data_IF_937838993290
#
_entry.id   IF_937838993290
#
_cell.length_a   1.000
_cell.length_b   1.000
_cell.length_c   1.000
_cell.angle_alpha   90.00
_cell.angle_beta   90.00
_cell.angle_gamma   90.00
#
_symmetry.space_group_name_H-M   'P 1'
#
loop_
_entity.id
_entity.type
_entity.pdbx_description
1 polymer ?
#
# COMPACT_ATOMS: atom_id res chain seq x y z
N UNK A 1 16.37 -10.89 -5.09
CA UNK A 1 14.56 -10.10 -5.11
C UNK A 1 15.14 -8.43 -5.11
N UNK A 2 15.50 -7.91 -3.99
CA UNK A 2 15.26 -6.45 -3.86
C UNK A 2 15.65 -5.77 -5.01
N UNK A 3 16.47 -6.16 -5.47
CA UNK A 3 16.81 -5.44 -7.42
C UNK A 3 15.64 -5.12 -8.26
N UNK A 4 14.89 -5.87 -7.85
CA UNK A 4 13.37 -5.36 -8.89
C UNK A 4 12.38 -4.36 -8.83
N UNK A 5 12.76 -4.26 -7.33
CA UNK A 5 12.20 -2.73 -6.38
C UNK A 5 12.44 -1.89 -7.15
N UNK A 6 13.47 -1.65 -7.50
CA UNK A 6 14.03 -0.50 -8.01
C UNK A 6 14.44 -0.12 -9.76
N UNK A 7 14.41 -1.15 -10.75
CA UNK A 7 14.50 -1.03 -11.62
C UNK A 7 13.57 0.21 -12.09
N UNK A 8 13.71 1.25 -13.54
CA UNK A 8 12.60 2.38 -13.74
C UNK A 8 11.48 1.13 -14.51
N UNK A 9 10.68 0.98 -14.37
CA UNK A 9 9.82 0.16 -15.09
C UNK A 9 9.20 0.98 -16.26
N UNK A 10 10.21 0.41 -17.24
CA UNK A 10 9.83 0.42 -18.96
C UNK A 10 8.10 0.02 -19.04
N UNK A 11 7.82 0.44 -20.11
CA UNK A 11 6.57 0.22 -20.96
C UNK A 11 5.86 -1.31 -20.89
N UNK A 12 7.06 -2.32 -20.85
CA UNK A 12 6.85 -3.60 -21.14
C UNK A 12 6.04 -4.36 -19.33
N UNK A 13 4.91 -4.05 -19.99
CA UNK A 13 3.89 -4.82 -18.59
C UNK A 13 3.78 -6.47 -19.09
N UNK A 14 4.95 -6.99 -18.49
CA UNK A 14 4.39 -8.79 -18.49
C UNK A 14 4.99 -8.75 -17.51
N UNK A 15 4.92 -8.92 -16.21
CA UNK A 15 5.89 -9.12 -14.95
C UNK A 15 5.11 -10.57 -14.69
N UNK A 16 3.51 -10.77 -15.20
CA UNK A 16 3.23 -12.16 -14.86
C UNK A 16 3.51 -13.24 -16.12
N UNK A 17 5.02 -13.41 -16.32
CA UNK A 17 5.46 -14.55 -16.44
C UNK A 17 5.23 -15.80 -16.03
N UNK A 18 4.90 -16.57 -16.22
CA UNK A 18 4.90 -17.85 -15.05
C UNK A 18 3.26 -19.05 -15.65
N UNK A 19 3.74 -20.11 -14.82
CA UNK A 19 2.01 -20.60 -14.97
C UNK A 19 0.81 -20.11 -14.17
N UNK A 20 1.42 -19.50 -13.01
CA UNK A 20 0.46 -19.21 -12.52
C UNK A 20 0.97 -17.78 -11.73
N UNK A 21 0.53 -16.43 -12.45
CA UNK A 21 0.20 -15.50 -11.99
C UNK A 21 -0.25 -14.76 -11.27
N UNK A 22 -1.60 -14.95 -10.77
CA UNK A 22 -2.22 -14.61 -9.55
C UNK A 22 -1.68 -15.33 -8.43
N UNK A 23 -1.63 -16.77 -8.23
CA UNK A 23 -0.89 -17.14 -7.20
C UNK A 23 0.19 -16.63 -6.42
N UNK A 24 0.86 -15.88 -7.54
CA UNK A 24 2.27 -15.50 -6.73
C UNK A 24 1.88 -13.86 -6.81
N UNK A 25 1.54 -13.25 -7.04
CA UNK A 25 0.54 -11.96 -6.56
C UNK A 25 -0.35 -11.89 -5.30
N UNK A 26 -1.36 -12.98 -5.00
CA UNK A 26 -1.83 -12.89 -4.18
C UNK A 26 -0.90 -13.65 -2.56
N UNK A 27 0.12 -14.22 -3.08
CA UNK A 27 1.49 -14.71 -2.11
C UNK A 27 2.15 -13.09 -1.69
N UNK A 28 2.46 -12.75 -2.76
CA UNK A 28 3.08 -11.38 -2.60
C UNK A 28 2.18 -10.22 -1.50
N UNK A 29 0.94 -10.11 -2.25
CA UNK A 29 0.24 -9.36 -1.20
C UNK A 29 -0.07 -10.28 0.28
N UNK A 30 -0.64 -10.90 0.12
CA UNK A 30 -0.37 -12.30 2.01
C UNK A 30 0.99 -11.54 2.41
N UNK A 31 2.26 -11.45 1.98
CA UNK A 31 3.43 -11.10 2.27
C UNK A 31 3.75 -10.10 3.22
N UNK A 32 3.02 -8.93 2.05
CA UNK A 32 3.24 -7.54 2.92
C UNK A 32 1.72 -7.79 4.02
N UNK A 33 0.93 -8.16 3.61
CA UNK A 33 0.24 -8.03 4.37
C UNK A 33 0.59 -8.60 6.12
N UNK A 34 1.15 -9.80 6.08
CA UNK A 34 2.12 -10.26 7.19
C UNK A 34 3.05 -9.39 7.84
N UNK A 35 3.71 -8.62 7.10
CA UNK A 35 5.06 -8.07 7.27
C UNK A 35 3.90 -6.76 8.22
N UNK A 36 3.03 -5.99 7.88
CA UNK A 36 2.13 -5.12 8.29
C UNK A 36 1.34 -6.14 9.95
N UNK A 37 1.61 -6.98 10.01
CA UNK A 37 1.07 -7.99 11.11
C UNK A 37 1.58 -8.15 11.79
N UNK A 38 3.02 -8.45 11.41
CA UNK A 38 4.54 -8.25 12.72
C UNK A 38 4.63 -6.68 13.01
N UNK A 39 4.50 -5.59 12.23
CA UNK A 39 5.05 -4.79 12.75
C UNK A 39 3.62 -4.37 13.61
N UNK A 40 2.20 -4.31 13.78
CA UNK A 40 1.28 -4.02 14.58
C UNK A 40 1.59 -5.15 15.41
N UNK A 41 2.07 -6.04 15.55
CA UNK A 41 2.23 -6.96 17.13
C UNK A 41 3.13 -6.19 18.02
N UNK A 42 4.29 -6.08 17.58
CA UNK A 42 6.01 -5.24 17.86
C UNK A 42 5.09 -3.99 18.85
N UNK A 43 4.35 -3.48 17.84
CA UNK A 43 4.02 -1.82 18.05
C UNK A 43 2.76 -2.61 19.43
N UNK A 44 2.20 -2.95 19.33
CA UNK A 44 1.41 -3.40 20.38
C UNK A 44 2.15 -3.89 21.69
N UNK A 45 2.69 -4.60 21.69
CA UNK A 45 3.63 -5.21 23.08
C UNK A 45 4.08 -4.35 23.42
N UNK A 46 4.81 -3.33 22.58
CA UNK A 46 5.25 -2.04 23.12
C UNK A 46 5.08 -0.90 24.13
N UNK A 47 3.32 -0.82 23.67
CA UNK A 47 2.24 0.11 24.27
C UNK A 47 1.95 1.09 23.35
N UNK A 48 2.35 1.09 21.91
CA UNK A 48 2.10 2.10 21.06
C UNK A 48 0.59 2.39 21.00
N UNK A 49 0.37 3.66 20.87
CA UNK A 49 -0.81 4.12 20.80
C UNK A 49 -0.70 4.69 19.79
N UNK A 50 -2.28 5.18 18.36
CA UNK A 50 -2.38 5.51 17.43
C UNK A 50 -1.96 6.75 16.92
N UNK A 51 -0.91 7.44 16.18
CA UNK A 51 -0.64 8.32 16.29
C UNK A 51 -1.20 9.61 15.46
N UNK A 52 -2.30 8.89 14.23
CA UNK A 52 -3.10 9.64 14.04
C UNK A 52 -4.76 9.45 14.58
N UNK A 53 -5.91 10.24 14.23
CA UNK A 53 -6.96 9.92 14.78
C UNK A 53 -7.87 8.79 14.56
N UNK A 54 -8.19 7.92 15.14
CA UNK A 54 -8.91 6.59 14.89
C UNK A 54 -10.32 7.02 14.56
N UNK A 55 -10.47 7.32 13.04
CA UNK A 55 -11.63 7.72 12.63
C UNK A 55 -13.03 7.17 12.94
N UNK A 56 -12.89 5.90 13.74
CA UNK A 56 -13.85 5.05 13.95
C UNK A 56 -13.65 4.82 15.72
N UNK A 57 -15.07 5.03 16.95
CA UNK A 57 -14.70 4.72 17.94
C UNK A 57 -13.93 3.53 18.51
N UNK A 58 -12.88 2.90 17.44
CA UNK A 58 -12.05 2.27 18.07
C UNK A 58 -11.63 2.56 19.23
N UNK A 59 -11.08 1.96 20.37
CA UNK A 59 -10.80 1.99 21.56
C UNK A 59 -8.86 2.60 21.02
N UNK A 60 -8.11 3.34 21.10
CA UNK A 60 -6.53 3.83 20.86
C UNK A 60 -6.00 2.56 21.59
N UNK A 61 -6.64 2.12 22.78
CA UNK A 61 -5.55 0.79 23.79
C UNK A 61 -5.18 -0.41 22.94
N UNK A 62 -6.40 -0.49 21.58
CA UNK A 62 -6.37 -2.02 21.19
C UNK A 62 -5.98 -1.69 19.34
N UNK A 63 -5.78 -0.47 18.97
CA UNK A 63 -5.87 -0.08 17.98
C UNK A 63 -4.97 -1.07 16.99
N UNK A 64 -3.53 -1.12 17.41
CA UNK A 64 -2.82 -2.10 16.52
C UNK A 64 -3.08 -3.64 16.80
N UNK A 65 -4.23 -4.05 18.32
CA UNK A 65 -4.05 -5.38 17.85
C UNK A 65 -5.24 -5.82 16.63
N UNK A 66 -6.29 -4.43 16.67
CA UNK A 66 -7.30 -4.45 15.40
C UNK A 66 -6.98 -4.13 13.61
N UNK A 67 -5.69 -3.55 13.82
CA UNK A 67 -5.02 -3.98 12.55
C UNK A 67 -3.80 -4.41 12.34
N UNK A 68 -3.49 -5.55 13.48
CA UNK A 68 -3.28 -6.77 12.83
C UNK A 68 -4.25 -7.91 12.40
N UNK A 69 -5.42 -7.90 12.77
CA UNK A 69 -6.51 -8.57 12.73
C UNK A 69 -7.13 -8.38 11.00
N UNK A 70 -6.96 -7.10 11.08
CA UNK A 70 -8.17 -6.38 9.55
C UNK A 70 -7.05 -6.17 8.38
N UNK A 71 -5.78 -5.88 8.58
CA UNK A 71 -4.93 -5.21 7.67
C UNK A 71 -4.78 -6.78 6.32
N UNK A 72 -4.91 -7.71 6.61
CA UNK A 72 -5.07 -8.51 5.27
C UNK A 72 -6.16 -8.50 4.39
N UNK A 73 -7.43 -8.58 5.77
CA UNK A 73 -8.75 -8.62 4.64
C UNK A 73 -9.08 -7.38 3.51
N UNK A 74 -8.24 -6.44 4.57
CA UNK A 74 -8.13 -4.53 3.88
C UNK A 74 -7.24 -4.83 2.89
N UNK A 75 -6.29 -5.47 2.59
CA UNK A 75 -5.47 -4.96 1.58
C UNK A 75 -5.99 -5.93 0.19
N UNK A 76 -6.55 -6.99 0.59
CA UNK A 76 -6.73 -8.15 -0.36
C UNK A 76 -8.20 -7.25 -0.74
N UNK A 77 -9.31 -6.62 0.03
CA UNK A 77 -10.56 -5.80 -0.39
C UNK A 77 -10.03 -5.14 -1.35
N UNK A 78 -9.40 -3.87 -0.64
CA UNK A 78 -9.09 -2.98 -1.18
C UNK A 78 -8.25 -3.18 -2.79
N UNK A 79 -7.37 -4.38 -3.17
CA UNK A 79 -6.84 -5.00 -4.43
C UNK A 79 -8.10 -5.05 -4.82
N UNK A 80 -9.22 -6.17 -4.56
CA UNK A 80 -10.01 -6.41 -5.71
C UNK A 80 -10.60 -5.37 -5.89
N UNK A 81 -11.15 -4.04 -5.14
CA UNK A 81 -11.91 -2.62 -5.46
C UNK A 81 -11.18 -2.29 -6.57
N UNK A 82 -9.79 -1.77 -6.12
CA UNK A 82 -8.90 -0.84 -7.30
C UNK A 82 -9.22 -1.72 -8.62
N UNK A 83 -8.97 -3.26 -8.61
CA UNK A 83 -9.14 -3.52 -9.59
C UNK A 83 -10.52 -3.77 -10.88
N UNK A 84 -11.84 -4.10 -9.58
CA UNK A 84 -12.77 -3.76 -10.15
C UNK A 84 -13.24 -2.26 -10.79
N UNK A 85 -12.41 -1.45 -10.55
CA UNK A 85 -12.70 0.12 -10.70
C UNK A 85 -12.40 -0.02 -12.42
N UNK A 86 -10.99 -0.70 -12.31
CA UNK A 86 -10.45 -0.88 -13.65
C UNK A 86 -11.32 -1.58 -14.86
N UNK A 87 -11.77 -2.41 -14.29
CA UNK A 87 -12.54 -3.18 -14.75
C UNK A 87 -13.61 -2.60 -15.81
N UNK A 88 -14.29 -1.80 -14.93
CA UNK A 88 -15.64 -1.11 -14.66
C UNK A 88 -15.46 -0.03 -15.69
N UNK A 89 -14.53 0.51 -15.73
CA UNK A 89 -14.05 1.47 -16.55
C UNK A 89 -13.41 1.48 -17.71
N UNK A 90 -12.98 0.27 -17.91
CA UNK A 90 -12.01 -0.33 -19.00
C UNK A 90 -12.77 -1.10 -20.29
N UNK A 91 -11.93 -0.87 -20.88
CA UNK A 91 -12.87 -1.62 -22.24
C UNK A 91 -12.50 -2.95 -22.16
N UNK A 92 -14.21 -3.66 -22.60
CA UNK A 92 -14.40 -4.91 -22.75
C UNK A 92 -13.56 -6.00 -23.19
N UNK A 93 -12.87 -7.10 -23.07
CA UNK A 93 -12.18 -8.23 -23.39
C UNK A 93 -10.89 -8.36 -22.65
N UNK A 94 -10.31 -7.50 -21.67
CA UNK A 94 -9.21 -7.99 -20.59
C UNK A 94 -9.46 -9.05 -20.13
N UNK A 95 -7.98 -9.63 -19.85
CA UNK A 95 -8.31 -11.06 -19.23
C UNK A 95 -7.86 -11.14 -17.77
N UNK A 96 -9.07 -10.87 -17.10
CA UNK A 96 -9.46 -10.69 -15.70
C UNK A 96 -8.19 -11.01 -14.84
N UNK A 97 -7.72 -12.45 -15.12
CA UNK A 97 -6.60 -12.93 -14.02
C UNK A 97 -5.18 -12.43 -14.29
N UNK A 98 -4.82 -11.59 -15.25
CA UNK A 98 -3.58 -11.08 -15.89
C UNK A 98 -3.88 -9.24 -15.04
N UNK A 99 -5.02 -9.05 -15.34
CA UNK A 99 -5.27 -7.36 -14.17
C UNK A 99 -5.18 -7.68 -13.09
N UNK A 100 -5.39 -8.55 -12.35
CA UNK A 100 -5.56 -8.76 -10.85
C UNK A 100 -4.10 -8.88 -10.58
N UNK A 101 -3.47 -10.26 -11.48
CA UNK A 101 -1.93 -10.03 -11.10
C UNK A 101 -1.32 -8.64 -10.89
N UNK A 102 -1.35 -7.96 -12.35
CA UNK A 102 -0.44 -6.58 -12.13
C UNK A 102 -1.19 -5.81 -11.19
N UNK A 103 -2.38 -5.72 -10.64
CA UNK A 103 -2.88 -4.58 -9.79
C UNK A 103 -2.25 -4.82 -8.46
N UNK A 104 -2.24 -5.95 -7.97
CA UNK A 104 -1.70 -6.44 -6.85
C UNK A 104 0.16 -6.09 -6.74
N UNK A 105 0.75 -6.19 -7.88
CA UNK A 105 1.92 -5.41 -7.86
C UNK A 105 2.40 -3.72 -7.57
N UNK A 106 1.12 -3.17 -8.34
CA UNK A 106 0.49 -1.71 -8.71
C UNK A 106 0.46 -1.42 -7.11
N UNK A 107 -0.36 -2.27 -6.47
CA UNK A 107 -0.67 -2.15 -4.97
C UNK A 107 -0.04 -2.52 -3.98
N UNK A 108 0.73 -3.68 -4.02
CA UNK A 108 1.73 -4.18 -2.84
C UNK A 108 3.28 -3.80 -2.76
N UNK A 109 3.27 -2.57 -3.83
CA UNK A 109 4.75 -2.26 -4.33
C UNK A 109 4.84 -1.03 -3.55
N UNK A 110 3.99 0.13 -3.27
CA UNK A 110 3.87 1.00 -2.50
C UNK A 110 3.48 1.06 -1.12
N UNK A 111 2.66 -0.32 -1.05
CA UNK A 111 2.45 -0.85 0.35
C UNK A 111 3.90 -0.96 1.07
N UNK A 112 4.54 -1.96 0.79
CA UNK A 112 5.73 -2.29 0.87
C UNK A 112 6.98 -0.92 1.42
N UNK A 113 6.73 0.22 0.29
CA UNK A 113 7.43 1.44 0.77
C UNK A 113 6.87 1.77 1.86
N UNK A 114 5.18 2.49 2.01
CA UNK A 114 4.76 3.19 3.15
C UNK A 114 4.70 2.06 4.44
N UNK A 115 5.04 0.99 4.58
CA UNK A 115 5.61 -0.35 5.73
C UNK A 115 6.30 0.26 6.14
N UNK A 116 7.35 1.25 5.69
CA UNK A 116 9.25 0.87 6.27
C UNK A 116 8.78 2.37 7.35
N UNK A 117 8.45 3.28 7.45
CA UNK A 117 8.34 4.25 8.49
C UNK A 117 8.37 3.48 10.02
N UNK A 118 6.55 2.45 9.74
CA UNK A 118 6.19 2.01 10.84
C UNK A 118 6.81 0.76 11.20
N UNK A 119 7.65 0.06 10.38
CA UNK A 119 8.57 -0.61 10.66
C UNK A 119 9.73 -0.23 11.54
N UNK A 120 10.38 1.23 11.06
CA UNK A 120 11.43 1.30 11.77
C UNK A 120 10.65 2.15 13.39
N UNK A 121 9.58 2.75 13.22
CA UNK A 121 8.81 2.97 14.51
C UNK A 121 9.46 1.73 15.64
N UNK A 122 8.63 0.14 14.85
CA UNK A 122 8.65 -0.29 15.43
C UNK A 122 9.70 -1.14 16.16
N UNK A 123 11.02 -1.17 15.50
CA UNK A 123 12.21 -1.42 15.98
C UNK A 123 12.52 -0.35 16.61
N UNK A 124 12.81 0.61 16.40
CA UNK A 124 13.22 1.76 17.93
C UNK A 124 12.41 1.13 19.12
N UNK A 125 11.38 1.73 19.42
CA UNK A 125 10.41 1.26 20.63
C UNK A 125 10.72 -0.33 20.60
N UNK A 126 10.85 -1.23 20.05
CA UNK A 126 11.19 -2.58 20.76
C UNK A 126 12.59 -2.66 21.30
N UNK A 127 13.51 -1.54 20.85
CA UNK A 127 14.80 -1.33 21.68
C UNK A 127 14.79 -0.38 22.73
N UNK A 128 13.22 0.05 23.34
CA UNK A 128 13.18 1.20 24.38
C UNK A 128 13.23 2.56 23.91
N UNK A 129 13.36 3.00 22.59
CA UNK A 129 12.47 4.54 22.65
C UNK A 129 11.34 4.09 22.71
N UNK A 130 10.75 5.41 23.51
CA UNK A 130 9.49 6.59 24.03
C UNK A 130 8.43 6.62 22.30
N UNK A 131 7.39 6.66 22.86
CA UNK A 131 6.41 6.68 21.50
C UNK A 131 6.77 8.57 21.45
N UNK A 132 6.48 8.93 22.60
CA UNK A 132 6.71 10.62 22.38
C UNK A 132 7.75 11.34 22.10
N UNK A 133 9.05 10.44 21.65
CA UNK A 133 10.34 10.73 21.54
C UNK A 133 10.05 10.64 19.40
N UNK A 134 9.61 9.77 19.17
CA UNK A 134 8.95 9.75 18.28
C UNK A 134 8.03 10.05 17.40
N UNK A 135 7.23 10.82 18.23
CA UNK A 135 6.28 11.55 17.91
C UNK A 135 6.72 13.10 17.61
N UNK A 136 7.81 13.73 18.66
CA UNK A 136 8.21 14.83 18.80
C UNK A 136 9.49 14.86 17.75
N UNK A 137 10.20 14.03 17.30
CA UNK A 137 10.90 13.99 15.98
C UNK A 137 10.08 14.44 14.77
N UNK A 138 9.03 13.81 14.31
CA UNK A 138 7.90 13.59 13.72
C UNK A 138 6.84 15.15 13.56
N UNK A 139 6.81 15.38 14.32
CA UNK A 139 5.05 16.48 14.50
C UNK A 139 5.59 17.75 14.82
N UNK A 140 7.28 17.94 14.78
CA UNK A 140 7.85 19.52 14.74
C UNK A 140 8.00 19.57 13.54
N UNK A 141 7.95 20.79 12.92
CA UNK A 141 8.11 21.42 11.07
C UNK A 141 10.04 21.66 11.62
N UNK A 142 10.23 20.38 10.51
CA UNK A 142 11.82 20.34 10.10
C UNK A 142 12.23 19.45 9.06
N UNK A 143 13.06 18.94 9.05
CA UNK A 143 13.95 18.27 7.79
C UNK A 143 13.34 16.66 8.07
N UNK A 144 13.09 16.47 9.32
CA UNK A 144 12.74 15.27 9.63
C UNK A 144 11.11 14.59 9.36
N UNK A 145 10.27 15.90 9.69
CA UNK A 145 9.16 15.41 9.33
C UNK A 145 9.03 15.69 7.71
N UNK A 146 9.42 16.83 7.11
CA UNK A 146 9.33 16.73 5.70
C UNK A 146 10.21 15.72 5.12
N UNK A 147 11.21 14.92 5.47
CA UNK A 147 11.60 13.55 5.28
C UNK A 147 10.16 12.44 5.39
N UNK A 148 9.81 12.41 6.74
CA UNK A 148 8.51 11.68 6.39
C UNK A 148 7.41 11.77 5.51
N UNK A 149 6.73 12.65 5.30
CA UNK A 149 6.18 13.31 4.78
C UNK A 149 6.27 13.01 3.04
N UNK A 150 7.41 13.46 2.71
CA UNK A 150 8.05 13.20 1.20
C UNK A 150 8.14 11.53 1.00
N UNK A 151 8.32 10.94 2.36
CA UNK A 151 8.52 9.58 2.15
C UNK A 151 7.12 8.57 1.57
N UNK A 152 6.54 9.28 2.25
CA UNK A 152 4.55 8.71 2.15
C UNK A 152 4.17 9.12 0.61
N UNK A 153 4.43 10.40 0.24
CA UNK A 153 4.32 11.26 -0.54
C UNK A 153 4.73 10.44 -1.71
N UNK A 154 6.11 9.70 -1.85
CA UNK A 154 6.84 9.07 -2.73
C UNK A 154 5.94 7.75 -2.71
N UNK A 155 5.70 6.93 -1.69
CA UNK A 155 4.74 6.17 -2.08
C UNK A 155 3.66 6.20 -2.67
N UNK A 156 2.66 6.92 -2.37
CA UNK A 156 1.52 6.75 -2.77
C UNK A 156 1.51 7.72 -4.26
N UNK A 157 2.48 8.35 -4.33
CA UNK A 157 2.89 8.70 -6.32
C UNK A 157 3.09 7.73 -7.07
N UNK A 158 3.91 6.63 -6.01
CA UNK A 158 3.87 5.15 -7.12
C UNK A 158 2.73 4.41 -7.35
N UNK A 159 2.28 4.11 -6.47
CA UNK A 159 0.86 4.05 -6.40
C UNK A 159 -0.21 4.55 -7.95
N UNK A 160 0.03 5.51 -7.60
CA UNK A 160 -0.85 6.55 -8.38
C UNK A 160 0.08 6.46 -10.03
N UNK A 161 1.52 6.37 -10.00
CA UNK A 161 2.21 6.20 -11.40
C UNK A 161 1.90 4.07 -11.85
N UNK A 162 1.66 3.45 -10.94
CA UNK A 162 1.92 1.72 -11.22
C UNK A 162 0.36 1.66 -11.62
N UNK A 163 -0.53 2.28 -10.93
CA UNK A 163 -2.37 2.14 -10.99
C UNK A 163 -2.52 2.54 -12.55
N UNK A 164 -2.02 4.22 -12.79
CA UNK A 164 -2.24 4.31 -14.18
C UNK A 164 -1.48 3.44 -15.25
N UNK A 165 0.08 3.18 -15.59
CA UNK A 165 0.21 1.61 -16.13
C UNK A 165 -0.51 0.55 -16.53
N UNK A 166 -1.24 0.22 -15.65
CA UNK A 166 -1.98 -1.00 -15.35
C UNK A 166 -3.13 -0.61 -16.25
N UNK A 167 -4.07 0.64 -16.02
CA UNK A 167 -4.67 0.94 -16.89
C UNK A 167 -4.57 1.10 -17.75
N UNK A 168 -3.37 1.32 -18.84
CA UNK A 168 -3.08 1.71 -19.81
C UNK A 168 -3.06 0.64 -20.95
N UNK A 169 -2.88 -0.77 -19.97
CA UNK A 169 -3.06 -2.24 -20.32
C UNK A 169 -4.23 -2.16 -21.07
N UNK A 170 -5.18 -1.77 -20.57
CA UNK A 170 -6.70 -1.79 -20.74
C UNK A 170 -6.80 -1.15 -21.56
N UNK A 171 -7.01 0.51 -21.68
CA UNK A 171 -6.98 1.64 -22.12
C UNK A 171 -5.76 2.05 -23.64
N UNK A 172 -5.69 0.73 -24.50
CA UNK A 172 -4.86 1.11 -25.50
C UNK A 172 -4.62 2.06 -26.78
N UNK A 173 -5.47 3.14 -26.36
CA UNK A 173 -5.94 3.83 -27.71
C UNK A 173 -5.64 5.66 -26.26
N UNK A 174 -6.78 5.71 -25.77
CA UNK A 174 -7.02 6.96 -25.47
C UNK A 174 -5.63 6.82 -23.79
N UNK A 175 -4.83 8.27 -23.41
CA UNK A 175 -3.83 8.29 -22.55
C UNK A 175 -5.10 8.62 -21.57
N UNK A 176 -5.38 9.55 -21.81
CA UNK A 176 -6.71 10.36 -20.75
C UNK A 176 -7.17 9.50 -20.12
N UNK A 177 -7.75 8.61 -20.65
CA UNK A 177 -9.05 7.95 -19.97
C UNK A 177 -8.17 6.48 -18.97
N UNK A 178 -6.98 6.35 -19.21
CA UNK A 178 -5.69 5.30 -18.57
C UNK A 178 -5.33 5.87 -17.08
N UNK A 179 -5.06 7.58 -17.25
CA UNK A 179 -4.83 8.20 -16.65
C UNK A 179 -6.48 8.45 -15.37
N UNK A 180 -7.02 9.15 -15.63
CA UNK A 180 -8.08 8.93 -15.20
C UNK A 180 -8.59 7.78 -13.85
N UNK A 181 -8.66 6.40 -15.02
CA UNK A 181 -8.94 4.72 -14.65
C UNK A 181 -8.16 4.97 -13.49
N UNK A 182 -6.90 4.97 -13.74
CA UNK A 182 -5.56 5.01 -12.87
C UNK A 182 -5.59 5.48 -11.89
N UNK A 183 -5.86 6.43 -11.97
CA UNK A 183 -5.98 7.56 -10.76
C UNK A 183 -6.83 7.19 -9.92
N UNK A 184 -8.12 6.95 -10.48
CA UNK A 184 -9.61 6.48 -9.66
C UNK A 184 -9.46 5.12 -8.92
N UNK A 185 -8.68 4.37 -9.21
CA UNK A 185 -8.21 3.13 -8.51
C UNK A 185 -7.13 3.43 -7.69
N UNK A 186 -6.42 4.17 -7.98
CA UNK A 186 -5.09 4.46 -6.86
C UNK A 186 -5.50 5.57 -5.68
N UNK A 187 -6.69 6.21 -5.88
CA UNK A 187 -7.32 7.32 -5.19
C UNK A 187 -8.10 6.08 -4.28
N UNK A 188 -8.89 5.79 -4.95
CA UNK A 188 -9.73 4.52 -4.03
C UNK A 188 -8.79 3.56 -3.01
N UNK A 189 -7.60 3.16 -3.47
CA UNK A 189 -6.54 2.45 -2.91
C UNK A 189 -6.14 3.22 -1.99
N UNK A 190 -4.92 3.99 -1.97
CA UNK A 190 -4.74 5.13 -0.99
C UNK A 190 -5.78 5.50 0.23
N UNK A 191 -6.65 6.13 -0.36
CA UNK A 191 -8.32 6.70 0.71
C UNK A 191 -8.36 5.43 1.29
N UNK A 192 -8.34 4.28 1.19
CA UNK A 192 -8.85 3.13 2.10
C UNK A 192 -7.86 3.19 3.10
N UNK A 193 -6.76 3.03 2.54
CA UNK A 193 -5.93 2.68 3.48
C UNK A 193 -5.17 3.66 4.41
N UNK A 194 -5.33 5.26 3.96
CA UNK A 194 -5.47 6.27 4.61
C UNK A 194 -6.50 6.20 5.82
N UNK A 195 -7.48 5.81 5.49
CA UNK A 195 -8.66 5.82 5.96
C UNK A 195 -9.03 4.82 7.21
N UNK A 196 -8.69 3.84 7.02
CA UNK A 196 -8.45 2.50 8.08
C UNK A 196 -6.95 2.03 8.26
N UNK A 197 -5.78 2.76 8.15
CA UNK A 197 -4.71 2.20 9.00
C UNK A 197 -4.17 3.62 8.92
N UNK A 198 -4.28 4.39 8.52
CA UNK A 198 -3.22 6.03 8.96
C UNK A 198 -4.62 6.98 9.70
#
# INVERSE_FOLDING_TARGET
>A
MALALFRPRGLDHGIAKGRHPLRRASAFLGGVGAAHIVTSVVLAATGAVPTAPVLIGLDPVNYHVWQALFIVPLIFTVWVLSSGVILVLGKKGCRRSQLLAETAWAWGGPLLVAWVPALVQAAFMALGMGQEEWVTLFSEPGPWQTGYLAFYAAAAALAVRDFILVARTVHKKPWPAAVLTGTAAAALAIGAFVLFIR
#
